data_IF_666376736042
#
_entry.id   IF_666376736042
#
_cell.length_a   1.000
_cell.length_b   1.000
_cell.length_c   1.000
_cell.angle_alpha   90.00
_cell.angle_beta   90.00
_cell.angle_gamma   90.00
#
_symmetry.space_group_name_H-M   'P 1'
#
loop_
_entity.id
_entity.type
_entity.pdbx_description
1 polymer ?
#
# COMPACT_ATOMS: atom_id res chain seq x y z
N UNK A 1 11.26 -73.90 -41.55
CA UNK A 1 10.40 -74.51 -40.49
C UNK A 1 10.99 -73.13 -39.43
N UNK A 2 10.20 -72.41 -39.04
CA UNK A 2 10.85 -71.88 -38.04
C UNK A 2 10.33 -72.34 -36.40
N UNK A 3 11.21 -72.49 -35.12
CA UNK A 3 10.50 -73.06 -33.98
C UNK A 3 10.03 -71.91 -33.51
N UNK A 4 9.10 -72.47 -32.09
CA UNK A 4 7.92 -70.93 -31.54
C UNK A 4 8.73 -70.62 -30.63
N UNK A 5 9.07 -69.40 -30.41
CA UNK A 5 9.94 -68.63 -29.15
C UNK A 5 8.93 -68.62 -28.12
N UNK A 6 8.80 -69.69 -26.87
CA UNK A 6 8.13 -70.37 -25.71
C UNK A 6 8.70 -69.22 -24.37
N UNK A 7 9.13 -68.37 -24.47
CA UNK A 7 9.25 -67.22 -23.50
C UNK A 7 9.27 -65.83 -23.48
N UNK A 8 9.36 -64.93 -23.59
CA UNK A 8 9.30 -63.42 -24.05
C UNK A 8 9.47 -63.35 -22.30
N UNK A 9 10.88 -62.65 -22.04
CA UNK A 9 11.08 -62.57 -20.45
C UNK A 9 11.33 -61.21 -20.86
N UNK A 10 9.65 -60.61 -20.05
CA UNK A 10 9.91 -59.09 -19.59
C UNK A 10 10.73 -58.55 -19.00
N UNK A 11 12.04 -57.61 -19.42
CA UNK A 11 12.58 -57.28 -18.61
C UNK A 11 12.42 -56.89 -17.36
N UNK A 12 12.16 -57.29 -16.12
CA UNK A 12 11.84 -56.45 -15.38
C UNK A 12 13.36 -55.26 -14.70
N UNK A 13 12.74 -54.24 -15.11
CA UNK A 13 13.17 -53.19 -14.56
C UNK A 13 12.98 -53.43 -12.96
N UNK A 14 14.47 -53.46 -12.50
CA UNK A 14 14.32 -53.59 -11.11
C UNK A 14 14.41 -51.95 -10.28
N UNK A 15 13.82 -51.73 -9.00
CA UNK A 15 14.13 -50.56 -8.89
C UNK A 15 14.87 -49.57 -8.57
N UNK A 16 16.18 -50.24 -8.67
CA UNK A 16 17.73 -50.23 -8.58
C UNK A 16 18.38 -49.15 -10.28
N UNK A 17 17.66 -49.62 -11.63
CA UNK A 17 17.69 -49.31 -12.59
C UNK A 17 17.19 -48.06 -12.62
N UNK A 18 15.73 -47.95 -12.22
CA UNK A 18 15.20 -46.40 -11.71
C UNK A 18 15.74 -45.41 -11.45
N UNK A 19 16.25 -46.12 -10.60
CA UNK A 19 16.58 -44.62 -9.60
C UNK A 19 18.19 -44.44 -10.24
N UNK A 20 19.23 -45.16 -10.75
CA UNK A 20 20.63 -44.87 -12.19
C UNK A 20 20.00 -43.96 -12.63
N UNK A 21 18.99 -43.98 -13.77
CA UNK A 21 17.95 -43.24 -14.71
C UNK A 21 18.07 -42.05 -13.98
N UNK A 22 17.62 -41.95 -12.75
CA UNK A 22 16.23 -40.73 -12.57
C UNK A 22 17.98 -39.76 -12.06
N UNK A 23 18.96 -40.79 -11.53
CA UNK A 23 20.32 -40.01 -10.69
C UNK A 23 20.87 -39.11 -12.02
N UNK A 24 20.70 -40.16 -13.48
CA UNK A 24 21.59 -39.67 -14.59
C UNK A 24 20.49 -37.98 -15.32
N UNK A 25 19.58 -38.27 -15.06
CA UNK A 25 18.54 -37.09 -15.84
C UNK A 25 18.82 -35.96 -14.94
N UNK A 26 18.83 -36.20 -13.77
CA UNK A 26 18.83 -34.74 -12.64
C UNK A 26 20.00 -34.27 -13.09
N UNK A 27 21.07 -35.41 -13.18
CA UNK A 27 22.29 -34.94 -13.28
C UNK A 27 22.74 -33.75 -14.44
N UNK A 28 22.23 -34.27 -15.44
CA UNK A 28 22.04 -33.59 -17.11
C UNK A 28 20.93 -32.28 -16.74
N UNK A 29 19.92 -32.32 -16.28
CA UNK A 29 19.32 -31.03 -15.68
C UNK A 29 19.47 -30.22 -14.64
N UNK A 30 20.50 -30.44 -13.61
CA UNK A 30 21.26 -29.82 -13.09
C UNK A 30 22.58 -28.86 -14.05
N UNK A 31 23.05 -29.93 -14.61
CA UNK A 31 24.59 -29.60 -15.31
C UNK A 31 24.13 -28.23 -16.51
N UNK A 32 22.89 -28.78 -17.30
CA UNK A 32 22.26 -27.44 -18.19
C UNK A 32 21.72 -26.17 -17.13
N UNK A 33 21.31 -26.24 -15.82
CA UNK A 33 20.77 -25.22 -15.20
C UNK A 33 21.75 -24.81 -14.49
N UNK A 34 23.15 -25.19 -14.14
CA UNK A 34 24.05 -25.39 -12.86
C UNK A 34 24.15 -23.63 -12.71
N UNK A 35 23.93 -22.71 -13.45
CA UNK A 35 24.36 -21.36 -13.15
C UNK A 35 22.96 -20.97 -12.30
N UNK A 36 21.74 -20.77 -12.67
CA UNK A 36 20.67 -20.45 -12.08
C UNK A 36 20.73 -21.20 -10.98
N UNK A 37 20.85 -22.41 -10.75
CA UNK A 37 20.85 -22.87 -9.30
C UNK A 37 21.28 -22.34 -8.27
N UNK A 38 22.92 -22.42 -9.00
CA UNK A 38 23.68 -21.85 -8.05
C UNK A 38 23.27 -20.06 -7.52
N UNK A 39 22.60 -19.37 -8.26
CA UNK A 39 22.21 -17.89 -8.41
C UNK A 39 21.13 -18.40 -7.42
N UNK A 40 20.37 -19.10 -7.25
CA UNK A 40 19.01 -19.28 -6.74
C UNK A 40 19.44 -19.61 -5.00
N UNK A 41 20.19 -20.51 -5.05
CA UNK A 41 21.20 -21.44 -4.03
C UNK A 41 21.47 -19.80 -2.94
N UNK A 42 22.46 -19.16 -3.54
CA UNK A 42 23.02 -17.78 -3.50
C UNK A 42 21.75 -17.09 -2.78
N UNK A 43 20.89 -16.83 -3.29
CA UNK A 43 19.72 -15.71 -3.10
C UNK A 43 19.21 -16.46 -2.10
N UNK A 44 18.95 -18.12 -2.11
CA UNK A 44 18.30 -18.51 -0.38
C UNK A 44 19.40 -17.91 0.70
N UNK A 45 20.73 -18.08 0.55
CA UNK A 45 21.61 -18.00 1.85
C UNK A 45 21.64 -16.39 1.79
N UNK A 46 21.33 -15.70 0.92
CA UNK A 46 21.43 -14.21 1.46
C UNK A 46 19.79 -13.83 1.95
N UNK A 47 19.51 -14.52 1.57
CA UNK A 47 17.81 -14.17 2.65
C UNK A 47 17.69 -15.18 3.68
N UNK A 48 18.60 -16.00 4.39
CA UNK A 48 18.53 -16.62 5.06
C UNK A 48 20.04 -16.06 6.23
N UNK A 49 20.95 -15.18 5.36
CA UNK A 49 21.66 -14.45 6.63
C UNK A 49 20.99 -13.11 6.53
N UNK A 50 19.83 -12.42 5.74
CA UNK A 50 19.24 -11.32 6.33
C UNK A 50 18.25 -11.52 7.25
N UNK A 51 17.74 -13.20 7.67
CA UNK A 51 17.12 -13.11 8.61
C UNK A 51 15.58 -12.76 8.17
N UNK A 52 15.29 -13.27 6.89
CA UNK A 52 13.92 -13.07 5.70
C UNK A 52 12.97 -14.56 6.13
N UNK A 53 13.93 -15.46 6.02
CA UNK A 53 13.64 -16.85 6.10
C UNK A 53 13.29 -17.31 7.61
N UNK A 54 13.87 -16.83 8.58
CA UNK A 54 13.11 -17.16 9.97
C UNK A 54 12.18 -15.99 9.98
N UNK A 55 11.61 -15.16 9.25
CA UNK A 55 10.55 -14.37 9.56
C UNK A 55 9.37 -15.16 9.04
N UNK A 56 9.87 -15.15 7.89
CA UNK A 56 8.86 -15.99 7.09
C UNK A 56 8.70 -17.45 7.76
N UNK A 57 9.26 -17.91 8.40
CA UNK A 57 9.03 -19.60 9.49
C UNK A 57 8.76 -19.20 10.78
N UNK A 58 9.17 -17.91 11.00
CA UNK A 58 8.23 -17.07 12.82
C UNK A 58 6.95 -17.09 12.48
N UNK A 59 6.87 -16.16 11.22
CA UNK A 59 4.86 -16.08 10.69
C UNK A 59 4.26 -16.98 10.65
N UNK A 60 4.69 -18.00 9.54
CA UNK A 60 3.95 -19.60 9.68
C UNK A 60 3.69 -20.27 11.10
N UNK A 61 4.73 -20.07 11.87
CA UNK A 61 4.92 -20.72 12.74
C UNK A 61 4.11 -20.46 13.56
N UNK A 62 3.57 -19.11 13.93
CA UNK A 62 3.05 -17.90 14.72
C UNK A 62 1.49 -18.21 14.28
N UNK A 63 1.52 -18.59 13.32
CA UNK A 63 0.02 -19.10 12.34
C UNK A 63 -0.40 -19.89 13.16
N UNK A 64 -0.23 -21.00 13.78
CA UNK A 64 -0.84 -22.04 14.17
C UNK A 64 -1.69 -21.48 16.15
N UNK A 65 -1.25 -20.31 16.43
CA UNK A 65 -1.71 -19.92 17.39
C UNK A 65 -2.35 -18.58 17.53
N UNK A 66 -2.08 -18.29 16.13
CA UNK A 66 -3.02 -16.56 15.80
C UNK A 66 -3.44 -16.48 14.59
N UNK A 67 -3.29 -17.39 13.89
CA UNK A 67 -4.26 -17.12 12.27
C UNK A 67 -5.08 -16.78 12.30
N UNK A 68 -6.46 -17.68 12.70
CA UNK A 68 -7.80 -17.64 12.95
C UNK A 68 -8.34 -16.68 12.59
N UNK A 69 -7.88 -15.82 13.71
CA UNK A 69 -8.74 -14.18 14.18
C UNK A 69 -8.58 -13.48 13.33
N UNK A 70 -7.36 -13.11 13.30
CA UNK A 70 -6.63 -11.57 12.87
C UNK A 70 -6.92 -11.39 11.52
N UNK A 71 -6.82 -12.87 10.33
CA UNK A 71 -7.17 -12.58 8.88
C UNK A 71 -8.37 -12.35 8.87
N UNK A 72 -9.52 -13.36 9.71
CA UNK A 72 -11.01 -13.35 9.67
C UNK A 72 -11.56 -11.59 10.10
N UNK A 73 -11.09 -11.01 10.79
CA UNK A 73 -10.83 -9.78 11.13
C UNK A 73 -10.74 -8.65 10.36
N UNK A 74 -9.24 -8.69 9.04
CA UNK A 74 -9.24 -8.26 8.12
C UNK A 74 -9.93 -8.05 7.21
N UNK A 75 -10.23 -9.23 6.55
CA UNK A 75 -11.77 -9.84 5.21
C UNK A 75 -13.33 -9.01 6.27
N UNK A 76 -13.24 -8.20 6.90
CA UNK A 76 -14.59 -8.21 7.49
C UNK A 76 -14.68 -6.36 6.60
N UNK A 77 -15.97 -6.88 5.59
CA UNK A 77 -16.42 -5.88 4.95
C UNK A 77 -16.31 -4.27 5.39
N UNK A 78 -16.32 -3.61 6.87
CA UNK A 78 -15.64 -2.09 7.13
C UNK A 78 -14.00 -2.22 6.98
N UNK A 79 -12.84 -3.33 7.05
CA UNK A 79 -11.75 -3.06 6.92
C UNK A 79 -11.34 -3.00 5.76
N UNK A 80 -12.39 -3.49 4.87
CA UNK A 80 -12.06 -3.28 3.08
C UNK A 80 -12.55 -2.08 2.52
N UNK A 81 -13.40 -1.19 3.41
CA UNK A 81 -13.90 0.48 3.29
C UNK A 81 -12.80 1.25 3.86
N UNK A 82 -12.45 1.02 4.58
CA UNK A 82 -11.70 2.11 5.32
C UNK A 82 -10.01 1.90 4.59
N UNK A 83 -9.53 0.60 3.64
CA UNK A 83 -8.53 0.92 2.71
C UNK A 83 -8.85 1.71 1.67
N UNK A 84 -10.14 1.34 0.93
CA UNK A 84 -10.58 2.53 0.04
C UNK A 84 -10.78 3.61 0.32
N UNK A 85 -11.10 3.89 1.58
CA UNK A 85 -11.43 5.23 1.85
C UNK A 85 -9.95 5.93 1.34
N UNK A 86 -9.01 5.24 2.26
CA UNK A 86 -7.44 5.64 2.68
C UNK A 86 -6.50 5.70 1.12
N UNK A 87 -7.01 4.70 -0.08
CA UNK A 87 -6.77 4.83 -1.10
C UNK A 87 -7.96 6.07 -2.23
N UNK A 88 -8.70 6.38 -1.89
CA UNK A 88 -9.44 7.55 -2.68
C UNK A 88 -9.08 9.25 -1.71
N UNK A 89 -8.96 8.74 -0.33
CA UNK A 89 -8.16 10.35 -0.02
C UNK A 89 -6.76 10.32 -0.18
N UNK A 90 -5.80 9.34 -0.60
CA UNK A 90 -4.69 9.41 -0.94
C UNK A 90 -4.68 10.32 -2.61
N UNK A 91 -5.28 9.84 -3.59
CA UNK A 91 -5.89 9.98 -5.37
C UNK A 91 -6.21 11.14 -5.06
N UNK A 92 -7.41 11.67 -4.02
CA UNK A 92 -7.53 13.05 -3.75
C UNK A 92 -7.00 13.86 -3.31
N UNK A 93 -5.96 13.81 -2.47
CA UNK A 93 -4.60 14.39 -2.16
C UNK A 93 -3.84 14.51 -3.34
N UNK A 94 -3.30 13.67 -3.69
CA UNK A 94 -2.89 13.69 -4.53
C UNK A 94 -3.21 14.72 -6.40
N UNK A 95 -4.44 14.67 -6.18
CA UNK A 95 -4.77 15.66 -7.29
C UNK A 95 -4.73 17.33 -7.43
N UNK A 96 -4.40 17.61 -5.55
CA UNK A 96 -4.31 19.13 -5.34
C UNK A 96 -2.79 19.81 -6.05
N UNK A 97 -2.75 20.67 -6.62
CA UNK A 97 -1.61 21.36 -6.93
C UNK A 97 -0.82 21.30 -5.61
N UNK A 98 0.74 21.11 -5.82
CA UNK A 98 2.08 21.32 -5.15
C UNK A 98 1.83 22.68 -4.19
N UNK A 99 1.62 23.72 -5.29
CA UNK A 99 1.97 25.09 -4.77
C UNK A 99 0.49 25.78 -4.36
N UNK A 100 -0.70 25.10 -4.90
CA UNK A 100 -1.70 25.83 -3.96
C UNK A 100 -1.68 25.14 -2.49
N UNK A 101 -1.14 23.76 -2.35
CA UNK A 101 -1.24 23.33 -0.82
C UNK A 101 -0.03 24.31 0.09
N UNK A 102 0.94 24.70 -0.91
CA UNK A 102 1.78 25.42 -0.33
C UNK A 102 1.57 26.44 0.14
N UNK A 103 0.73 27.36 -0.95
CA UNK A 103 0.31 28.60 -0.37
C UNK A 103 -1.17 28.41 0.78
N UNK A 104 -1.44 27.45 0.95
CA UNK A 104 -2.86 27.11 1.78
C UNK A 104 -2.01 27.12 2.82
N UNK A 105 -0.97 25.73 3.40
CA UNK A 105 -0.27 25.99 4.45
C UNK A 105 0.31 27.36 4.63
N UNK A 106 1.00 27.67 4.36
CA UNK A 106 2.03 29.25 4.26
C UNK A 106 0.71 30.31 4.85
N UNK A 107 -0.04 30.30 4.37
CA UNK A 107 -1.14 31.31 4.84
C UNK A 107 -2.21 31.17 5.68
N UNK A 108 -2.51 29.61 6.20
CA UNK A 108 -2.52 29.27 7.69
C UNK A 108 -1.86 29.54 8.70
N UNK A 109 -0.56 29.24 8.70
CA UNK A 109 0.81 29.27 9.49
C UNK A 109 1.19 30.76 9.78
N UNK A 110 0.93 31.72 8.86
CA UNK A 110 1.13 32.90 8.73
C UNK A 110 0.04 33.73 9.89
N UNK A 111 -1.10 33.20 9.39
CA UNK A 111 -2.69 33.23 10.42
C UNK A 111 -2.42 33.26 11.51
N UNK A 112 -2.18 32.00 12.10
CA UNK A 112 -1.68 31.93 13.54
C UNK A 112 -0.68 32.16 14.19
N UNK A 113 0.54 32.50 13.83
CA UNK A 113 1.25 33.60 14.26
C UNK A 113 0.86 34.48 14.49
N UNK A 114 -0.35 35.40 13.36
CA UNK A 114 -0.78 36.58 13.81
C UNK A 114 -1.89 36.65 15.30
N UNK A 115 -2.37 35.40 15.24
CA UNK A 115 -3.27 35.25 15.94
C UNK A 115 -2.48 35.39 17.72
N UNK A 116 -1.47 34.58 17.30
CA UNK A 116 -1.03 34.21 19.06
C UNK A 116 -0.10 36.08 19.13
N UNK A 117 0.38 36.72 18.07
CA UNK A 117 0.84 37.42 18.12
C UNK A 117 -0.34 38.90 18.62
N UNK A 118 -1.78 38.54 17.81
CA UNK A 118 -2.70 39.69 18.57
C UNK A 118 -3.23 39.17 19.96
N UNK A 119 -3.09 38.02 20.48
CA UNK A 119 -3.68 37.36 21.64
C UNK A 119 -2.68 37.71 22.94
N UNK A 120 -1.62 38.08 22.31
CA UNK A 120 -0.65 38.85 23.24
C UNK A 120 -0.96 39.90 24.26
N UNK A 121 -1.85 40.76 23.01
CA UNK A 121 -2.49 42.31 23.53
C UNK A 121 -3.57 41.49 24.19
N UNK A 122 -3.59 42.57 25.51
CA UNK A 122 -5.12 42.27 26.02
C UNK A 122 -6.28 43.43 25.48
N UNK A 123 -6.42 43.89 23.86
CA UNK A 123 -7.23 44.30 23.63
C UNK A 123 -8.35 43.52 23.37
N UNK A 124 -9.57 44.16 23.83
CA UNK A 124 -10.98 43.57 23.24
C UNK A 124 -11.56 44.53 22.39
N UNK A 125 -11.28 43.64 21.38
CA UNK A 125 -12.33 44.51 20.20
C UNK A 125 -13.58 44.57 20.36
N UNK A 126 -14.05 46.28 19.96
CA UNK A 126 -15.09 46.61 20.03
C UNK A 126 -16.03 46.65 18.52
N UNK A 127 -17.43 46.74 18.62
CA UNK A 127 -17.98 46.68 17.73
C UNK A 127 -18.02 47.74 16.45
N UNK A 128 -17.13 48.49 16.70
CA UNK A 128 -16.66 49.99 15.69
C UNK A 128 -15.50 49.01 15.51
N UNK A 129 -14.42 48.81 15.79
CA UNK A 129 -13.55 47.80 15.40
C UNK A 129 -13.02 47.11 14.29
N UNK A 130 -14.33 46.43 14.71
CA UNK A 130 -15.18 44.69 14.29
C UNK A 130 -15.71 45.40 12.41
N UNK A 131 -16.25 46.29 12.94
CA UNK A 131 -16.61 47.06 11.29
C UNK A 131 -15.90 47.79 10.49
N UNK A 132 -14.96 48.15 11.00
CA UNK A 132 -13.48 48.80 10.54
C UNK A 132 -12.76 47.30 10.12
N UNK A 133 -12.58 46.04 10.60
CA UNK A 133 -12.07 44.77 10.18
C UNK A 133 -12.58 44.15 9.03
N UNK A 134 -13.78 44.37 8.90
CA UNK A 134 -14.51 44.02 7.65
C UNK A 134 -14.23 44.75 6.60
N UNK A 135 -13.66 46.20 6.77
CA UNK A 135 -13.60 47.18 5.84
C UNK A 135 -11.72 46.85 5.25
N UNK A 136 -11.21 46.19 6.32
CA UNK A 136 -10.01 45.81 5.95
C UNK A 136 -9.71 45.06 4.66
N UNK A 137 -8.91 45.20 3.95
CA UNK A 137 -8.40 44.64 2.26
C UNK A 137 -7.93 43.27 2.56
N UNK A 138 -7.57 42.88 3.66
CA UNK A 138 -6.89 41.70 4.07
C UNK A 138 -7.94 40.22 4.46
N UNK A 139 -8.86 41.07 5.31
CA UNK A 139 -10.13 40.22 6.03
C UNK A 139 -10.90 40.38 4.92
N UNK A 140 -11.25 41.04 4.51
CA UNK A 140 -12.39 40.96 3.39
C UNK A 140 -11.97 40.16 2.40
N UNK A 141 -10.74 39.58 2.04
CA UNK A 141 -10.82 39.12 1.14
C UNK A 141 -10.14 37.64 1.68
N UNK A 142 -10.06 36.86 2.86
CA UNK A 142 -10.05 35.72 3.49
C UNK A 142 -11.33 35.85 3.59
N UNK A 143 -12.17 36.80 3.94
CA UNK A 143 -13.64 36.22 4.03
C UNK A 143 -13.99 35.91 2.54
N UNK A 144 -14.33 36.69 1.54
CA UNK A 144 -14.56 36.38 0.41
C UNK A 144 -14.07 35.18 -0.41
N UNK A 145 -12.76 34.74 0.26
CA UNK A 145 -12.06 33.28 -0.09
C UNK A 145 -12.88 32.27 0.33
N UNK A 146 -13.60 32.03 1.68
CA UNK A 146 -13.63 31.37 2.20
C UNK A 146 -15.74 30.96 1.84
N UNK A 147 -16.06 32.04 1.47
CA UNK A 147 -17.45 32.26 0.87
C UNK A 147 -17.59 31.85 -0.38
N UNK A 148 -16.43 32.09 -1.04
CA UNK A 148 -15.91 30.95 -2.50
C UNK A 148 -16.28 29.75 -2.87
N UNK A 149 -14.98 29.56 -1.68
CA UNK A 149 -14.94 28.13 -1.29
C UNK A 149 -16.50 27.27 -1.18
N UNK A 150 -16.88 27.81 0.04
CA UNK A 150 -18.27 27.35 0.65
C UNK A 150 -19.24 27.15 -0.62
N UNK A 151 -19.15 27.84 -1.61
CA UNK A 151 -20.48 27.62 -2.88
C UNK A 151 -19.82 26.93 -3.65
N UNK A 152 -18.06 26.70 -4.13
CA UNK A 152 -18.01 25.63 -5.16
C UNK A 152 -17.74 24.48 -4.68
N UNK A 153 -17.96 24.26 -2.63
CA UNK A 153 -18.57 22.87 -2.21
C UNK A 153 -19.25 22.64 -2.59
N UNK A 154 -20.87 23.55 -2.15
CA UNK A 154 -21.97 23.11 -2.91
C UNK A 154 -22.43 22.87 -4.18
N UNK A 155 -21.53 23.38 -5.53
CA UNK A 155 -21.78 23.31 -6.49
C UNK A 155 -21.80 22.05 -6.80
N UNK A 156 -20.64 21.64 -6.41
CA UNK A 156 -19.99 20.37 -6.64
C UNK A 156 -21.22 19.03 -6.29
N UNK A 157 -21.50 19.12 -4.39
CA UNK A 157 -22.55 18.49 -4.03
C UNK A 157 -23.63 18.42 -4.92
N UNK A 158 -24.14 18.97 -5.43
CA UNK A 158 -25.41 19.59 -6.03
C UNK A 158 -24.95 18.79 -7.41
N UNK A 159 -24.07 18.53 -8.31
CA UNK A 159 -23.77 18.14 -9.37
C UNK A 159 -23.58 16.93 -9.11
N UNK A 160 -23.22 15.81 -8.17
CA UNK A 160 -22.91 14.82 -7.72
C UNK A 160 -24.77 14.22 -7.52
N UNK A 161 -25.24 14.92 -6.28
CA UNK A 161 -26.70 14.71 -6.72
C UNK A 161 -27.63 14.25 -8.01
N UNK A 162 -27.06 14.73 -8.82
CA UNK A 162 -28.07 14.54 -10.07
C UNK A 162 -27.44 13.72 -10.87
N UNK A 163 -26.48 13.07 -10.71
CA UNK A 163 -25.62 12.14 -11.28
C UNK A 163 -26.08 10.68 -10.76
N UNK A 164 -26.89 10.68 -9.62
CA UNK A 164 -27.31 9.85 -8.94
C UNK A 164 -28.74 9.40 -9.24
#
# INVERSE_FOLDING_TARGET
MARPITKIAKPTITNEGHQQLHLTQLKEEIAMHAQSIRQSVKLLDELHQAGVLETVQSMVQSKEKMAGIAVKQLVKPNVTKSINNVMALTEALGQIEPEMTKKLVSSLTHGLQKAEEASAKENKMGMFDLFKALQDPDINRAISFGIHMLKGIGENLREQEKQK
#
